data_IF_447262414783
#
_entry.id   IF_447262414783
#
_cell.length_a   1.000
_cell.length_b   1.000
_cell.length_c   1.000
_cell.angle_alpha   90.00
_cell.angle_beta   90.00
_cell.angle_gamma   90.00
#
_symmetry.space_group_name_H-M   'P 1'
#
loop_
_entity.id
_entity.type
_entity.pdbx_description
1 polymer ?
#
# COMPACT_ATOMS: atom_id res chain seq x y z
N UNK A 1 50.06 11.81 45.43
CA UNK A 1 49.79 10.54 44.24
C UNK A 1 50.19 9.55 44.70
N UNK A 2 49.22 8.59 44.98
CA UNK A 2 50.06 7.17 45.93
C UNK A 2 50.07 6.06 43.94
N UNK A 3 51.60 5.79 44.38
CA UNK A 3 51.56 4.80 42.89
C UNK A 3 51.19 3.54 43.30
N UNK A 4 50.57 2.67 43.24
CA UNK A 4 50.41 1.46 43.36
C UNK A 4 51.68 0.36 43.01
N UNK A 5 52.56 -0.24 44.41
CA UNK A 5 52.63 -1.22 44.05
C UNK A 5 52.15 -2.74 42.95
N UNK A 6 53.04 -3.14 42.62
CA UNK A 6 52.50 -4.24 41.75
C UNK A 6 52.35 -5.26 42.89
N UNK A 7 51.89 -5.78 42.53
CA UNK A 7 51.35 -6.96 43.87
C UNK A 7 52.19 -8.47 42.91
N UNK A 8 53.11 -9.16 43.97
CA UNK A 8 54.17 -10.14 43.29
C UNK A 8 53.07 -11.33 43.49
N UNK A 9 53.09 -12.11 41.92
CA UNK A 9 52.49 -13.13 41.52
C UNK A 9 52.68 -14.36 42.15
N UNK A 10 51.96 -14.56 42.85
CA UNK A 10 52.45 -16.27 43.35
C UNK A 10 52.16 -17.41 42.08
N UNK A 11 52.86 -18.54 42.29
CA UNK A 11 53.53 -19.52 41.16
C UNK A 11 51.63 -20.17 41.19
N UNK A 12 51.15 -19.94 39.76
CA UNK A 12 49.74 -20.91 39.60
C UNK A 12 49.82 -22.44 39.56
N UNK A 13 49.80 -22.95 40.88
CA UNK A 13 49.36 -24.53 41.20
C UNK A 13 47.69 -24.73 40.26
N UNK A 14 47.83 -25.91 39.71
CA UNK A 14 46.49 -26.52 39.05
C UNK A 14 45.08 -26.60 39.93
N UNK A 15 45.44 -26.33 40.93
CA UNK A 15 44.33 -25.28 42.49
C UNK A 15 43.95 -24.67 41.99
N UNK A 16 45.11 -23.55 41.81
CA UNK A 16 44.53 -22.08 41.42
C UNK A 16 44.67 -21.30 39.95
N UNK A 17 44.30 -21.81 39.15
CA UNK A 17 44.40 -21.93 37.73
C UNK A 17 42.53 -21.99 37.58
N UNK A 18 42.33 -20.79 36.34
CA UNK A 18 41.16 -20.14 36.39
C UNK A 18 40.90 -20.90 35.23
N UNK A 19 40.05 -22.08 35.11
CA UNK A 19 39.49 -22.61 33.80
C UNK A 19 38.41 -21.76 33.19
N UNK A 20 38.99 -21.46 31.68
CA UNK A 20 38.27 -20.47 31.14
C UNK A 20 37.27 -21.64 30.02
N UNK A 21 35.87 -21.70 30.14
CA UNK A 21 35.49 -22.84 29.40
C UNK A 21 34.08 -21.92 28.45
N UNK A 22 33.99 -21.88 27.00
CA UNK A 22 33.50 -21.02 26.54
C UNK A 22 31.97 -22.07 26.44
N UNK A 23 31.21 -21.18 26.92
CA UNK A 23 29.95 -21.65 26.10
C UNK A 23 29.74 -21.80 24.74
N UNK A 24 29.63 -23.56 24.45
CA UNK A 24 29.71 -23.50 22.86
C UNK A 24 27.94 -23.39 21.96
N UNK A 25 27.68 -22.76 22.72
CA UNK A 25 26.24 -22.48 22.11
C UNK A 25 26.45 -21.00 22.06
N UNK A 26 26.51 -20.13 22.85
CA UNK A 26 26.96 -18.41 22.79
C UNK A 26 28.09 -18.44 21.79
N UNK A 27 28.97 -19.20 21.66
CA UNK A 27 29.98 -19.30 20.54
C UNK A 27 29.27 -19.03 19.41
N UNK A 28 28.91 -20.25 19.13
CA UNK A 28 28.20 -20.59 17.90
C UNK A 28 27.28 -19.74 17.45
N UNK A 29 26.43 -18.98 18.33
CA UNK A 29 25.56 -18.20 17.79
C UNK A 29 26.36 -16.79 17.81
N UNK A 30 27.50 -16.46 18.56
CA UNK A 30 28.08 -15.20 18.20
C UNK A 30 28.77 -15.21 17.20
N UNK A 31 28.94 -15.84 16.07
CA UNK A 31 29.50 -16.71 15.09
C UNK A 31 28.99 -16.74 13.52
N UNK A 32 27.53 -17.24 14.32
CA UNK A 32 26.61 -17.30 13.28
C UNK A 32 25.70 -15.99 13.20
N UNK A 33 25.77 -15.06 13.55
CA UNK A 33 24.97 -13.54 13.93
C UNK A 33 25.57 -12.68 13.25
N UNK A 34 26.72 -12.86 12.22
CA UNK A 34 26.64 -12.05 10.97
C UNK A 34 25.90 -12.54 9.87
N UNK A 35 25.03 -13.67 9.63
CA UNK A 35 24.21 -14.26 9.00
C UNK A 35 22.76 -13.67 9.11
N UNK A 36 22.09 -13.50 10.73
CA UNK A 36 21.44 -13.67 11.34
C UNK A 36 21.43 -11.46 11.07
N UNK A 37 22.18 -11.06 11.13
CA UNK A 37 22.25 -9.14 10.91
C UNK A 37 22.16 -8.77 9.72
N UNK A 38 23.21 -9.87 9.12
CA UNK A 38 22.73 -9.29 7.17
C UNK A 38 21.37 -9.79 6.53
N UNK A 39 20.45 -10.35 7.24
CA UNK A 39 19.09 -10.53 6.91
C UNK A 39 18.32 -9.75 7.70
N UNK A 40 18.36 -9.25 8.89
CA UNK A 40 17.70 -7.88 9.54
C UNK A 40 18.06 -6.90 8.67
N UNK A 41 19.52 -6.71 8.36
CA UNK A 41 19.59 -5.20 7.65
C UNK A 41 18.48 -5.64 6.19
N UNK A 42 18.66 -6.40 5.47
CA UNK A 42 17.99 -6.68 4.68
C UNK A 42 16.34 -6.33 4.39
N UNK A 43 15.69 -7.29 5.66
CA UNK A 43 14.11 -6.77 6.45
C UNK A 43 14.20 -5.19 6.33
N UNK A 44 14.69 -4.66 7.31
CA UNK A 44 14.88 -3.01 7.74
C UNK A 44 14.94 -2.04 6.22
N UNK A 45 16.08 -2.61 5.31
CA UNK A 45 15.83 -1.68 4.32
C UNK A 45 14.69 -2.49 3.57
N UNK A 46 14.26 -3.59 2.78
CA UNK A 46 13.42 -3.54 2.51
C UNK A 46 12.00 -3.01 2.97
N UNK A 47 11.53 -3.00 4.21
CA UNK A 47 10.28 -2.48 5.39
C UNK A 47 10.83 -0.60 5.05
N UNK A 48 12.00 -0.29 4.68
CA UNK A 48 12.06 1.28 4.54
C UNK A 48 12.17 1.47 3.02
N UNK A 49 11.94 0.83 1.84
CA UNK A 49 11.59 0.74 1.10
C UNK A 49 9.92 0.55 0.78
N UNK A 50 9.35 -0.21 1.16
CA UNK A 50 7.64 -0.19 1.19
C UNK A 50 7.39 0.93 1.99
N UNK A 51 7.46 1.67 3.37
CA UNK A 51 7.11 2.37 3.90
C UNK A 51 7.32 3.70 2.60
N UNK A 52 8.42 4.11 1.96
CA UNK A 52 8.87 5.02 0.99
C UNK A 52 7.56 5.18 0.06
N UNK A 53 7.54 3.55 -0.55
CA UNK A 53 6.36 3.73 -1.75
C UNK A 53 4.60 4.20 -1.32
N UNK A 54 4.61 3.42 -0.51
CA UNK A 54 3.49 3.64 0.62
C UNK A 54 2.94 5.27 0.92
N UNK A 55 3.91 6.07 1.39
CA UNK A 55 3.91 7.46 1.48
C UNK A 55 3.35 8.22 0.15
N UNK A 56 4.28 8.11 -0.61
CA UNK A 56 4.32 7.95 -2.65
C UNK A 56 2.90 8.17 -2.69
N UNK A 57 2.62 6.86 -2.67
CA UNK A 57 1.23 6.07 -3.17
C UNK A 57 0.32 7.12 -2.32
N UNK A 58 0.16 7.57 -0.94
CA UNK A 58 -0.67 8.24 -0.60
C UNK A 58 -1.04 9.73 -1.27
N UNK A 59 0.21 10.48 -0.76
CA UNK A 59 0.14 11.28 -1.34
C UNK A 59 -0.02 11.69 -3.33
N UNK A 60 0.21 10.58 -4.16
CA UNK A 60 -0.56 10.89 -5.57
C UNK A 60 -1.80 11.00 -5.45
N UNK A 61 -2.48 9.90 -4.12
CA UNK A 61 -3.80 10.23 -4.48
C UNK A 61 -4.56 10.91 -3.69
N UNK A 62 -3.59 11.73 -2.46
CA UNK A 62 -4.78 13.33 -2.08
C UNK A 62 -4.10 14.56 -3.49
N UNK A 63 -3.05 14.28 -4.39
CA UNK A 63 -3.13 15.19 -5.55
C UNK A 63 -4.22 14.83 -6.27
N UNK A 64 -4.54 13.21 -6.74
CA UNK A 64 -5.84 13.15 -7.29
C UNK A 64 -7.24 13.41 -6.91
N UNK A 65 -7.20 13.32 -5.70
CA UNK A 65 -8.26 13.79 -4.94
C UNK A 65 -8.79 15.32 -5.03
N UNK A 66 -7.76 16.10 -4.94
CA UNK A 66 -7.39 17.56 -4.70
C UNK A 66 -7.47 18.39 -6.28
N UNK A 67 -7.19 17.19 -7.32
CA UNK A 67 -7.45 17.69 -8.67
C UNK A 67 -8.80 17.16 -8.96
N UNK A 68 -9.56 16.39 -8.72
CA UNK A 68 -11.32 16.25 -8.82
C UNK A 68 -11.86 17.50 -8.38
N UNK A 69 -11.42 17.93 -6.82
CA UNK A 69 -12.46 18.55 -6.33
C UNK A 69 -12.06 20.26 -7.24
N UNK A 70 -11.01 20.68 -7.88
CA UNK A 70 -10.78 21.93 -8.12
C UNK A 70 -11.60 21.45 -10.07
N UNK A 71 -11.40 20.23 -9.87
CA UNK A 71 -12.40 20.18 -11.94
C UNK A 71 -13.77 20.21 -11.25
N UNK A 72 -14.44 19.88 -10.45
CA UNK A 72 -15.47 19.81 -10.00
C UNK A 72 -16.23 21.27 -9.63
N UNK A 73 -15.28 22.38 -9.12
CA UNK A 73 -15.49 23.32 -8.58
C UNK A 73 -15.65 24.70 -9.52
N UNK A 74 -14.62 23.91 -10.84
CA UNK A 74 -14.60 25.23 -12.28
C UNK A 74 -15.84 24.63 -12.60
N UNK A 75 -16.67 23.49 -12.82
CA UNK A 75 -17.62 23.14 -13.58
C UNK A 75 -18.97 23.06 -12.85
N UNK A 76 -18.90 23.49 -11.02
CA UNK A 76 -20.14 23.73 -10.44
C UNK A 76 -20.33 25.05 -10.28
N UNK A 77 -20.19 26.22 -11.48
CA UNK A 77 -20.58 27.27 -12.04
C UNK A 77 -21.55 26.95 -12.30
N UNK A 78 -23.03 27.26 -11.73
CA UNK A 78 -24.14 27.24 -12.66
C UNK A 78 -24.10 27.99 -13.99
N UNK A 79 -23.95 26.90 -15.01
CA UNK A 79 -24.01 27.65 -16.66
C UNK A 79 -25.44 28.82 -16.24
N UNK A 80 -24.98 29.72 -16.89
CA UNK A 80 -25.90 30.78 -16.79
C UNK A 80 -27.55 30.58 -17.52
N UNK A 81 -27.50 29.49 -18.65
CA UNK A 81 -28.60 29.21 -19.24
C UNK A 81 -29.05 28.14 -18.13
N UNK A 82 -28.79 27.49 -17.65
CA UNK A 82 -29.79 26.40 -16.77
C UNK A 82 -29.96 27.21 -15.18
N UNK A 83 -29.62 28.27 -14.86
CA UNK A 83 -29.61 29.08 -13.63
C UNK A 83 -31.10 29.28 -13.55
N UNK A 84 -31.80 29.98 -14.50
CA UNK A 84 -33.51 30.33 -14.51
C UNK A 84 -34.39 28.70 -15.29
N UNK A 85 -33.79 27.81 -15.16
CA UNK A 85 -34.74 26.56 -14.62
C UNK A 85 -34.69 26.39 -13.48
N UNK A 86 -33.68 26.66 -12.39
CA UNK A 86 -33.76 25.78 -11.52
C UNK A 86 -34.73 26.71 -10.39
N UNK A 87 -34.99 28.37 -10.62
CA UNK A 87 -35.86 28.55 -9.66
C UNK A 87 -37.35 28.78 -10.25
N UNK A 88 -38.61 28.73 -9.09
CA UNK A 88 -39.64 28.72 -9.78
C UNK A 88 -40.25 29.81 -10.73
N UNK A 89 -40.14 29.95 -11.57
CA UNK A 89 -40.88 31.03 -12.42
C UNK A 89 -42.86 30.93 -12.26
N UNK A 90 -43.02 32.36 -11.08
CA UNK A 90 -44.63 32.62 -10.86
C UNK A 90 -45.27 33.17 -12.34
N UNK A 91 -46.07 32.94 -12.72
CA UNK A 91 -46.81 33.74 -13.67
C UNK A 91 -48.40 34.31 -13.20
N UNK A 92 -48.90 35.18 -13.03
CA UNK A 92 -49.90 35.56 -12.61
C UNK A 92 -50.61 35.95 -13.72
N UNK A 93 -51.46 35.56 -14.25
CA UNK A 93 -52.45 35.67 -15.07
C UNK A 93 -54.27 35.79 -14.43
N UNK A 94 -54.66 36.54 -15.30
CA UNK A 94 -56.19 37.44 -14.67
C UNK A 94 -57.42 36.88 -13.88
N UNK A 95 -57.11 35.14 -14.12
CA UNK A 95 -58.01 34.07 -13.84
C UNK A 95 -57.42 33.22 -12.90
N UNK A 96 -55.92 32.87 -12.72
CA UNK A 96 -55.42 32.04 -12.79
C UNK A 96 -53.51 32.14 -12.49
N UNK A 97 -52.79 31.53 -11.45
CA UNK A 97 -51.08 31.81 -10.99
C UNK A 97 -50.83 30.17 -11.78
N UNK A 98 -49.66 30.38 -12.85
CA UNK A 98 -49.06 29.28 -13.28
C UNK A 98 -47.88 29.41 -12.64
N UNK A 99 -47.35 28.52 -11.68
CA UNK A 99 -46.05 28.12 -10.97
C UNK A 99 -45.41 26.74 -12.40
N UNK A 100 -43.87 27.38 -12.96
CA UNK A 100 -43.40 26.52 -13.55
C UNK A 100 -41.82 25.90 -12.32
N UNK A 101 -42.02 24.64 -11.60
CA UNK A 101 -41.09 24.51 -10.86
C UNK A 101 -40.86 22.56 -11.21
N UNK A 102 -39.90 22.45 -10.93
CA UNK A 102 -39.77 21.13 -11.00
C UNK A 102 -40.08 20.46 -9.95
N UNK A 103 -40.18 18.94 -10.68
CA UNK A 103 -41.87 17.75 -10.48
C UNK A 103 -41.05 16.95 -8.89
N UNK A 104 -39.90 17.14 -8.49
CA UNK A 104 -39.78 16.73 -7.40
C UNK A 104 -40.11 17.62 -6.04
N UNK A 105 -40.34 18.71 -6.20
CA UNK A 105 -40.69 20.25 -5.12
C UNK A 105 -42.49 20.05 -5.06
N UNK A 106 -43.06 19.61 -6.20
CA UNK A 106 -44.50 20.10 -6.40
C UNK A 106 -45.37 18.64 -5.42
N UNK A 107 -45.46 18.11 -4.52
CA UNK A 107 -46.39 17.23 -3.99
C UNK A 107 -47.54 16.87 -5.01
N UNK A 108 -47.65 16.09 -6.20
CA UNK A 108 -48.74 15.84 -7.04
C UNK A 108 -49.88 14.65 -6.61
N UNK A 109 -49.00 14.05 -5.47
CA UNK A 109 -49.85 12.75 -4.96
C UNK A 109 -50.77 13.42 -4.10
N UNK A 110 -50.97 14.35 -3.79
CA UNK A 110 -51.44 14.86 -2.02
C UNK A 110 -50.28 14.19 -0.78
N UNK A 111 -50.87 15.17 0.15
CA UNK A 111 -50.12 15.08 1.59
C UNK A 111 -49.93 13.44 2.10
N UNK A 112 -50.09 12.64 1.66
CA UNK A 112 -50.54 11.18 1.69
C UNK A 112 -48.93 10.59 2.02
N UNK A 113 -47.78 11.12 1.84
CA UNK A 113 -46.54 10.46 2.36
C UNK A 113 -45.64 9.33 1.23
N UNK A 114 -46.59 9.37 0.30
CA UNK A 114 -46.73 7.75 -0.33
C UNK A 114 -45.36 8.46 -1.68
N UNK A 115 -44.69 9.07 -1.46
CA UNK A 115 -42.99 9.10 -2.70
C UNK A 115 -42.06 8.83 -2.29
N UNK A 116 -41.34 8.37 -2.89
CA UNK A 116 -39.72 7.59 -2.57
C UNK A 116 -39.60 9.06 -2.43
N UNK A 117 -39.08 9.07 -1.57
CA UNK A 117 -37.81 10.23 -0.60
C UNK A 117 -36.96 10.40 -1.75
N UNK A 118 -36.22 12.01 -2.18
CA UNK A 118 -35.03 12.59 -2.59
C UNK A 118 -33.70 11.36 -2.55
N UNK A 119 -33.24 10.69 -3.68
CA UNK A 119 -32.06 10.07 -3.71
C UNK A 119 -30.79 11.04 -2.57
N UNK A 120 -30.66 11.66 -1.82
CA UNK A 120 -29.47 11.94 -1.04
C UNK A 120 -28.32 11.00 -1.56
N UNK A 121 -27.46 11.12 -2.78
CA UNK A 121 -26.20 10.61 -2.71
C UNK A 121 -25.03 10.95 -1.10
N UNK A 122 -25.14 9.69 -0.58
CA UNK A 122 -24.60 9.90 -0.19
C UNK A 122 -22.97 10.15 -0.11
N UNK A 123 -22.67 11.08 0.54
CA UNK A 123 -21.55 11.62 0.81
C UNK A 123 -20.66 10.77 1.73
N UNK A 124 -19.89 10.36 1.55
CA UNK A 124 -19.00 9.73 2.04
C UNK A 124 -17.88 10.24 2.63
N UNK A 125 -18.11 10.57 4.12
CA UNK A 125 -17.56 10.69 5.65
C UNK A 125 -17.76 9.54 5.94
N UNK A 126 -16.93 8.50 5.20
CA UNK A 126 -16.30 7.71 6.15
C UNK A 126 -15.81 6.39 5.46
N UNK A 127 -14.81 5.93 4.92
CA UNK A 127 -14.28 4.66 4.58
C UNK A 127 -14.14 4.16 2.96
N UNK A 128 -13.70 5.27 2.01
CA UNK A 128 -13.28 5.38 0.69
C UNK A 128 -12.33 4.58 0.72
N UNK A 129 -12.69 3.34 0.42
CA UNK A 129 -12.07 1.64 -0.08
C UNK A 129 -13.17 1.27 -1.47
N UNK A 130 -13.51 2.86 -2.16
CA UNK A 130 -13.99 2.26 -3.65
C UNK A 130 -13.27 2.51 -4.83
N UNK A 131 -12.73 1.72 -5.40
CA UNK A 131 -12.65 1.86 -6.87
C UNK A 131 -13.33 2.28 -7.97
N UNK A 132 -13.96 3.23 -7.87
CA UNK A 132 -14.98 4.06 -8.97
C UNK A 132 -13.92 4.24 -9.93
N UNK A 133 -13.76 3.84 -11.08
CA UNK A 133 -12.87 3.72 -11.89
C UNK A 133 -13.79 4.67 -12.82
N UNK A 134 -13.77 6.00 -12.73
CA UNK A 134 -14.59 6.71 -13.68
C UNK A 134 -13.54 6.88 -14.54
N UNK A 135 -13.27 6.61 -15.90
CA UNK A 135 -12.60 7.66 -16.67
C UNK A 135 -12.67 8.98 -17.00
N UNK A 136 -11.59 9.66 -16.07
CA UNK A 136 -11.65 11.12 -16.02
C UNK A 136 -11.03 11.27 -17.60
N UNK A 137 -11.86 11.70 -18.96
CA UNK A 137 -11.58 12.02 -19.85
C UNK A 137 -10.44 13.29 -19.95
N UNK A 138 -9.66 13.59 -20.16
CA UNK A 138 -9.23 14.90 -20.15
C UNK A 138 -7.62 15.78 -20.51
N UNK A 139 -7.34 16.00 -19.34
CA UNK A 139 -6.07 16.53 -19.14
C UNK A 139 -4.52 15.09 -18.78
N UNK A 140 -3.68 16.13 -19.52
CA UNK A 140 -2.19 15.54 -19.29
C UNK A 140 -1.56 14.96 -17.71
N UNK A 141 -2.04 15.74 -16.90
CA UNK A 141 -1.68 15.68 -15.57
C UNK A 141 -2.60 14.68 -15.26
N UNK A 142 -3.84 14.28 -15.42
CA UNK A 142 -4.70 13.01 -14.77
C UNK A 142 -4.22 11.96 -15.12
N UNK A 143 -3.36 11.60 -16.49
CA UNK A 143 -2.71 10.51 -17.05
C UNK A 143 -1.40 10.13 -16.35
N UNK A 144 -0.83 11.68 -16.15
CA UNK A 144 0.91 11.53 -15.59
C UNK A 144 0.52 10.99 -14.13
N UNK A 145 -0.83 11.04 -13.30
CA UNK A 145 -0.99 11.18 -11.73
C UNK A 145 -1.44 9.25 -12.00
N UNK A 146 -2.48 8.77 -12.74
CA UNK A 146 -2.77 7.37 -13.10
C UNK A 146 -1.42 6.76 -13.56
N UNK A 147 -0.80 6.81 -14.17
CA UNK A 147 0.87 6.71 -14.35
C UNK A 147 1.55 6.12 -13.35
N UNK A 148 1.63 7.22 -12.52
CA UNK A 148 2.66 7.28 -11.32
C UNK A 148 1.83 5.92 -10.03
N UNK A 149 0.64 6.15 -10.01
CA UNK A 149 -0.01 5.36 -9.26
C UNK A 149 0.21 3.81 -9.83
N UNK A 150 0.16 3.76 -10.98
CA UNK A 150 0.31 2.04 -11.55
C UNK A 150 1.73 1.78 -10.83
N UNK A 151 2.56 2.76 -11.21
CA UNK A 151 4.19 2.51 -11.20
C UNK A 151 4.31 2.00 -9.95
N UNK A 152 3.60 2.67 -8.65
CA UNK A 152 3.78 2.33 -7.00
C UNK A 152 2.90 1.22 -7.13
N UNK A 153 2.06 1.13 -7.50
CA UNK A 153 1.57 -0.33 -7.21
C UNK A 153 2.05 -1.47 -7.92
N UNK A 154 2.90 -1.52 -9.16
CA UNK A 154 3.44 -2.60 -9.62
C UNK A 154 4.97 -2.42 -9.16
N UNK A 155 5.69 -1.39 -8.20
CA UNK A 155 6.47 -1.92 -7.13
C UNK A 155 6.27 -2.68 -6.26
N UNK A 156 5.74 -2.12 -5.35
CA UNK A 156 4.97 -3.17 -4.21
C UNK A 156 4.58 -4.56 -4.74
N UNK A 157 3.81 -4.89 -5.84
CA UNK A 157 3.89 -6.41 -6.55
C UNK A 157 5.03 -7.15 -7.09
N UNK A 158 5.94 -6.22 -7.66
CA UNK A 158 7.20 -6.72 -8.64
C UNK A 158 8.02 -7.76 -7.47
N UNK A 159 8.20 -7.10 -6.39
CA UNK A 159 8.74 -8.18 -5.29
C UNK A 159 7.92 -9.24 -4.88
N UNK A 160 7.06 -9.52 -4.75
CA UNK A 160 6.20 -10.80 -4.67
C UNK A 160 6.18 -11.89 -5.97
N UNK A 161 6.27 -11.57 -7.02
CA UNK A 161 6.13 -12.15 -8.76
C UNK A 161 7.69 -11.72 -8.23
N UNK A 162 8.90 -11.44 -8.11
CA UNK A 162 10.36 -12.34 -8.52
C UNK A 162 10.79 -13.17 -7.42
N UNK A 163 10.00 -13.13 -5.83
CA UNK A 163 10.15 -14.06 -5.04
C UNK A 163 9.35 -15.30 -5.76
N UNK A 164 8.23 -15.52 -6.10
CA UNK A 164 7.65 -16.48 -7.05
C UNK A 164 8.65 -16.95 -7.95
N UNK A 165 9.49 -16.27 -8.31
CA UNK A 165 10.22 -16.80 -10.11
C UNK A 165 11.37 -16.85 -9.55
N UNK A 166 11.79 -16.85 -8.31
CA UNK A 166 13.21 -17.31 -7.51
C UNK A 166 13.20 -18.74 -6.82
N UNK A 167 11.75 -18.89 -6.59
CA UNK A 167 11.22 -20.01 -6.20
C UNK A 167 10.87 -21.37 -6.92
N UNK A 168 10.37 -20.99 -8.11
CA UNK A 168 10.54 -21.61 -9.57
C UNK A 168 12.03 -22.28 -10.07
N UNK A 169 12.67 -21.07 -10.05
CA UNK A 169 14.39 -21.37 -10.43
C UNK A 169 14.63 -22.04 -9.65
N UNK A 170 14.66 -22.16 -8.35
CA UNK A 170 15.26 -23.18 -7.46
C UNK A 170 14.46 -24.49 -7.31
N UNK A 171 13.24 -24.59 -7.30
CA UNK A 171 12.54 -25.83 -7.69
C UNK A 171 13.28 -26.43 -8.76
N UNK A 172 13.46 -25.98 -10.22
CA UNK A 172 13.88 -26.67 -11.41
C UNK A 172 15.61 -26.78 -11.02
N UNK A 173 16.20 -26.12 -10.58
CA UNK A 173 17.71 -26.22 -10.41
C UNK A 173 18.04 -27.80 -9.10
N UNK A 174 17.12 -27.70 -8.09
CA UNK A 174 16.66 -29.01 -7.04
C UNK A 174 16.26 -30.53 -8.08
N UNK A 175 15.25 -30.14 -9.43
CA UNK A 175 14.93 -31.25 -9.71
C UNK A 175 16.09 -31.59 -10.75
N UNK A 176 16.90 -30.67 -11.84
CA UNK A 176 18.08 -31.10 -12.56
C UNK A 176 19.37 -31.91 -11.45
N UNK A 177 19.69 -31.40 -10.23
CA UNK A 177 20.16 -32.42 -9.95
C UNK A 177 20.06 -33.27 -8.83
N UNK A 178 18.65 -33.52 -9.09
CA UNK A 178 18.39 -34.92 -8.39
C UNK A 178 18.61 -35.89 -9.69
N UNK A 179 18.00 -35.55 -11.08
CA UNK A 179 18.15 -36.41 -12.24
C UNK A 179 19.51 -36.45 -12.41
N UNK A 180 20.50 -35.31 -12.20
CA UNK A 180 21.85 -36.02 -12.76
C UNK A 180 22.27 -36.90 -11.76
N UNK A 181 21.78 -36.54 -10.78
CA UNK A 181 22.54 -37.92 -8.98
C UNK A 181 21.90 -39.30 -9.50
N UNK A 182 20.93 -39.78 -10.02
CA UNK A 182 19.86 -40.71 -10.32
C UNK A 182 20.73 -41.38 -11.81
N UNK A 183 21.13 -40.56 -12.88
CA UNK A 183 21.91 -41.20 -14.28
C UNK A 183 23.73 -41.43 -13.48
N UNK A 184 24.01 -41.05 -11.79
CA UNK A 184 25.47 -41.60 -11.22
C UNK A 184 25.61 -42.71 -10.80
N UNK A 185 24.33 -43.00 -10.39
CA UNK A 185 24.14 -44.11 -9.40
C UNK A 185 23.75 -45.48 -10.26
N UNK A 186 22.96 -45.08 -11.97
CA UNK A 186 22.46 -46.11 -12.44
C UNK A 186 23.97 -46.41 -13.06
N UNK A 187 25.09 -45.68 -13.54
CA UNK A 187 26.32 -45.99 -14.16
C UNK A 187 27.45 -46.82 -13.48
N UNK A 188 27.16 -46.58 -11.87
CA UNK A 188 28.05 -47.47 -10.46
C UNK A 188 27.64 -48.27 -10.38
N UNK A 189 26.36 -49.30 -10.46
CA UNK A 189 25.62 -50.18 -10.54
C UNK A 189 26.20 -51.39 -11.95
N UNK A 190 27.05 -51.29 -12.82
CA UNK A 190 27.25 -51.93 -13.82
C UNK A 190 28.29 -52.31 -14.13
N UNK A 191 29.17 -51.98 -12.97
CA UNK A 191 30.24 -52.27 -12.72
C UNK A 191 30.58 -53.59 -11.57
#
# INVERSE_FOLDING_TARGET
MATSRPKKTNPKNRKTKTFLEFDEKARSEYLRSFHKRKIDRKKLAREKQDKKILAERKEILKQARDLKASHLNQNSSIIPEISTLVDPEIYELPEHTVTIADIGEIDFVGKGGFHLGQNKGFSPESNADETTHTPVTGSKESKSIQHKLAACSNQLSSAKLNAKRMKKKHMLRMKFQAKKKGEKKGKKKKK
#
